data_IF_264743753063
#
_entry.id   IF_264743753063
#
_cell.length_a   1.000
_cell.length_b   1.000
_cell.length_c   1.000
_cell.angle_alpha   90.00
_cell.angle_beta   90.00
_cell.angle_gamma   90.00
#
_symmetry.space_group_name_H-M   'P 1'
#
loop_
_entity.id
_entity.type
_entity.pdbx_description
1 polymer ?
#
# COMPACT_ATOMS: atom_id res chain seq x y z
N UNK A 1 -0.17 -6.38 -29.96
CA UNK A 1 -0.44 -7.08 -29.04
C UNK A 1 -2.01 -6.70 -29.12
N UNK A 2 -2.72 -7.49 -28.93
CA UNK A 2 -4.26 -6.93 -28.91
C UNK A 2 -4.15 -6.84 -27.59
N UNK A 3 -4.90 -5.20 -27.45
CA UNK A 3 -5.24 -4.52 -26.33
C UNK A 3 -6.89 -4.68 -25.83
N UNK A 4 -7.01 -5.25 -24.78
CA UNK A 4 -8.35 -5.07 -24.41
C UNK A 4 -8.95 -3.58 -23.37
N UNK A 5 -9.83 -3.58 -23.53
CA UNK A 5 -10.34 -2.30 -22.66
C UNK A 5 -11.59 -2.96 -21.95
N UNK A 6 -11.38 -2.15 -20.51
CA UNK A 6 -12.01 -2.70 -19.12
C UNK A 6 -12.31 -1.08 -18.75
N UNK A 7 -13.73 -1.55 -18.40
CA UNK A 7 -14.04 -0.30 -16.95
C UNK A 7 -13.47 -0.32 -15.85
N UNK A 8 -13.25 0.65 -14.76
CA UNK A 8 -13.06 0.48 -13.73
C UNK A 8 -13.50 -0.41 -12.45
N UNK A 9 -14.69 -0.90 -13.02
CA UNK A 9 -15.72 -1.89 -12.24
C UNK A 9 -14.94 -2.89 -12.64
N UNK A 10 -14.91 -3.66 -14.10
CA UNK A 10 -14.35 -4.66 -14.09
C UNK A 10 -12.67 -4.93 -13.74
N UNK A 11 -11.97 -4.10 -13.73
CA UNK A 11 -10.87 -4.20 -13.13
C UNK A 11 -10.54 -4.43 -11.44
N UNK A 12 -11.54 -3.67 -10.68
CA UNK A 12 -11.74 -3.93 -9.18
C UNK A 12 -12.45 -5.36 -9.45
N UNK A 13 -12.91 -6.12 -9.92
CA UNK A 13 -13.86 -7.46 -9.73
C UNK A 13 -12.76 -8.77 -10.01
N UNK A 14 -11.82 -7.90 -11.21
CA UNK A 14 -10.92 -8.88 -11.72
C UNK A 14 -9.98 -8.88 -11.15
N UNK A 15 -9.50 -7.91 -10.34
CA UNK A 15 -8.49 -8.13 -8.79
C UNK A 15 -8.90 -8.61 -7.50
N UNK A 16 -10.08 -8.21 -7.41
CA UNK A 16 -10.89 -9.03 -6.03
C UNK A 16 -10.91 -10.56 -6.54
N UNK A 17 -11.43 -10.78 -7.29
CA UNK A 17 -11.88 -12.30 -7.51
C UNK A 17 -10.56 -13.26 -7.25
N UNK A 18 -9.76 -12.10 -7.99
CA UNK A 18 -8.16 -13.08 -8.31
C UNK A 18 -7.42 -13.54 -6.72
N UNK A 19 -7.72 -12.43 -6.13
CA UNK A 19 -7.04 -12.02 -4.91
C UNK A 19 -7.45 -13.33 -4.10
N UNK A 20 -9.22 -13.10 -3.93
CA UNK A 20 -9.99 -14.05 -3.18
C UNK A 20 -9.47 -15.72 -3.40
N UNK A 21 -9.38 -15.90 -4.62
CA UNK A 21 -9.13 -17.23 -4.85
C UNK A 21 -7.77 -17.62 -5.10
N UNK A 22 -7.06 -17.02 -4.47
CA UNK A 22 -5.69 -16.92 -4.12
C UNK A 22 -4.86 -16.52 -2.42
N UNK A 23 -5.95 -16.64 -1.29
CA UNK A 23 -5.69 -17.23 -0.46
C UNK A 23 -5.86 -15.36 0.26
N UNK A 24 -6.45 -14.60 -0.22
CA UNK A 24 -6.70 -13.25 0.90
C UNK A 24 -7.85 -13.83 1.98
N UNK A 25 -8.36 -12.77 2.48
CA UNK A 25 -9.97 -12.36 2.56
C UNK A 25 -10.81 -11.56 2.29
N UNK A 26 -11.86 -11.17 2.41
CA UNK A 26 -12.69 -10.26 1.35
C UNK A 26 -12.33 -8.66 2.05
N UNK A 27 -11.88 -8.74 3.06
CA UNK A 27 -11.22 -7.21 2.81
C UNK A 27 -10.11 -7.04 2.39
N UNK A 28 -8.81 -7.84 3.09
CA UNK A 28 -7.39 -7.76 1.83
C UNK A 28 -8.00 -7.53 0.90
N UNK A 29 -9.06 -8.41 0.05
CA UNK A 29 -9.00 -8.83 -1.51
C UNK A 29 -9.47 -6.93 -1.76
N UNK A 30 -10.45 -6.91 -0.66
CA UNK A 30 -11.03 -5.39 -1.12
C UNK A 30 -10.42 -3.94 -1.77
N UNK A 31 -9.45 -4.23 -0.48
CA UNK A 31 -8.46 -2.81 -0.39
C UNK A 31 -7.50 -2.90 -1.39
N UNK A 32 -6.62 -4.14 -1.73
CA UNK A 32 -6.20 -4.20 -2.64
C UNK A 32 -6.45 -3.88 -4.43
N UNK A 33 -7.94 -4.58 -4.10
CA UNK A 33 -8.32 -4.47 -5.91
C UNK A 33 -8.75 -3.04 -5.83
N UNK A 34 -8.80 -2.11 -4.94
CA UNK A 34 -9.06 -0.62 -4.70
C UNK A 34 -7.95 -0.13 -5.23
N UNK A 35 -7.10 -0.44 -4.51
CA UNK A 35 -5.70 0.27 -5.28
C UNK A 35 -5.08 -0.05 -6.28
N UNK A 36 -4.98 -1.05 -7.04
CA UNK A 36 -5.21 -1.48 -8.37
C UNK A 36 -6.09 -0.59 -9.20
N UNK A 37 -7.38 -0.47 -9.19
CA UNK A 37 -8.55 0.29 -9.82
C UNK A 37 -7.91 1.25 -9.87
N UNK A 38 -7.42 2.38 -8.77
CA UNK A 38 -6.88 3.46 -8.59
C UNK A 38 -5.36 3.79 -9.93
N UNK A 39 -4.58 2.80 -9.20
CA UNK A 39 -3.24 2.98 -10.13
C UNK A 39 -3.67 2.82 -11.86
N UNK A 40 -4.42 2.06 -11.92
CA UNK A 40 -5.22 1.95 -13.61
C UNK A 40 -5.86 3.36 -13.70
N UNK A 41 -6.56 3.98 -12.91
CA UNK A 41 -7.18 5.41 -12.93
C UNK A 41 -6.57 6.38 -13.49
N UNK A 42 -5.75 6.25 -12.79
CA UNK A 42 -4.35 7.41 -12.85
C UNK A 42 -3.18 6.97 -13.58
N UNK A 43 -3.47 6.50 -14.86
CA UNK A 43 -2.52 5.31 -15.73
C UNK A 43 -0.95 5.33 -15.22
N UNK A 44 -0.62 4.77 -13.89
CA UNK A 44 -0.37 3.70 -13.03
C UNK A 44 0.27 2.76 -13.65
N UNK A 45 0.30 2.10 -14.79
CA UNK A 45 0.13 0.86 -15.26
C UNK A 45 1.14 -0.37 -14.52
N UNK A 46 2.49 0.27 -14.18
CA UNK A 46 3.11 -0.49 -13.40
C UNK A 46 2.64 -0.73 -12.08
N UNK A 47 1.69 -0.13 -11.11
CA UNK A 47 1.18 -0.30 -9.86
C UNK A 47 -0.51 -0.54 -9.75
N UNK A 48 -0.65 -0.87 -10.96
CA UNK A 48 -2.29 -1.95 -11.39
C UNK A 48 -1.84 -3.15 -11.63
N UNK A 49 -2.80 -3.81 -12.86
CA UNK A 49 -2.86 -4.86 -12.52
C UNK A 49 -1.79 -5.39 -13.08
N UNK A 50 -0.84 -4.90 -13.45
CA UNK A 50 0.62 -5.39 -13.87
C UNK A 50 1.32 -6.04 -12.32
N UNK A 51 1.00 -5.60 -11.07
CA UNK A 51 0.81 -6.19 -9.85
C UNK A 51 0.67 -7.64 -9.42
N UNK A 52 -0.70 -8.37 -10.06
CA UNK A 52 -1.44 -9.08 -9.40
C UNK A 52 -0.56 -10.07 -9.37
N UNK A 53 -0.06 -10.97 -10.44
CA UNK A 53 0.64 -12.12 -10.52
C UNK A 53 1.97 -12.14 -9.65
N UNK A 54 2.50 -10.99 -9.00
CA UNK A 54 3.72 -10.70 -7.91
C UNK A 54 3.13 -10.91 -6.72
N UNK A 55 1.77 -10.25 -6.53
CA UNK A 55 0.84 -10.79 -4.78
C UNK A 55 0.27 -11.98 -5.29
N UNK A 56 -0.19 -12.87 -6.28
CA UNK A 56 -0.61 -13.99 -6.23
C UNK A 56 0.66 -15.12 -6.13
N UNK A 57 1.92 -15.09 -6.36
CA UNK A 57 3.17 -15.79 -5.97
C UNK A 57 3.33 -15.68 -4.83
N UNK A 58 3.67 -13.72 -4.16
CA UNK A 58 3.90 -14.01 -2.69
C UNK A 58 2.88 -14.69 -2.07
N UNK A 59 1.01 -14.47 -2.01
CA UNK A 59 0.62 -15.20 -1.86
C UNK A 59 0.74 -16.77 -1.55
N UNK A 60 0.85 -17.46 -2.70
CA UNK A 60 1.26 -18.82 -2.82
C UNK A 60 1.82 -19.00 -2.22
N UNK A 61 3.36 -18.50 -2.18
CA UNK A 61 5.00 -18.50 -1.24
C UNK A 61 4.78 -18.90 0.34
N UNK A 62 3.77 -18.45 0.71
CA UNK A 62 3.43 -17.79 1.88
C UNK A 62 4.23 -16.49 2.41
N UNK A 63 5.06 -16.00 1.60
CA UNK A 63 5.45 -14.54 2.13
C UNK A 63 4.66 -13.92 2.20
N UNK A 64 3.44 -13.43 1.66
CA UNK A 64 2.99 -12.50 2.22
C UNK A 64 1.51 -13.29 2.54
N UNK A 65 0.41 -12.60 4.07
CA UNK A 65 -0.04 -13.63 4.40
C UNK A 65 -1.43 -12.56 4.29
N UNK A 66 -2.34 -12.74 3.27
CA UNK A 66 -3.23 -12.80 2.64
C UNK A 66 -4.82 -12.63 3.52
N UNK A 67 -4.38 -13.07 5.15
CA UNK A 67 -5.63 -12.73 6.01
C UNK A 67 -5.16 -12.32 7.46
N UNK A 68 -3.94 -11.70 7.43
CA UNK A 68 -3.19 -11.30 8.30
C UNK A 68 -3.83 -10.08 9.26
N UNK A 69 -3.70 -10.04 10.29
CA UNK A 69 -4.40 -8.56 11.06
C UNK A 69 -3.28 -7.92 11.38
N UNK A 70 -2.86 -6.45 10.85
CA UNK A 70 -2.12 -5.59 11.42
C UNK A 70 -2.56 -5.19 12.77
N UNK A 71 -1.51 -5.07 13.64
CA UNK A 71 -1.45 -4.45 15.54
C UNK A 71 -1.61 -3.02 15.10
N UNK A 72 -1.99 -2.46 15.91
CA UNK A 72 -1.72 -1.03 16.18
C UNK A 72 -1.12 -0.77 18.20
N UNK A 73 -0.16 0.06 17.57
CA UNK A 73 0.70 0.24 19.09
C UNK A 73 0.59 1.62 19.22
N UNK A 74 -0.38 2.09 20.02
CA UNK A 74 0.17 3.85 20.42
C UNK A 74 1.49 3.88 21.18
N UNK A 75 2.38 4.36 20.62
CA UNK A 75 3.51 4.84 21.36
C UNK A 75 4.00 5.72 21.99
N UNK A 76 3.52 7.19 21.35
CA UNK A 76 3.10 8.29 21.99
C UNK A 76 1.98 8.84 21.66
N UNK A 77 1.45 9.86 22.25
CA UNK A 77 0.60 10.72 21.64
C UNK A 77 0.71 11.24 20.23
N UNK A 78 1.66 11.70 19.95
CA UNK A 78 1.54 11.99 18.58
C UNK A 78 2.36 10.48 17.05
N UNK A 79 3.01 9.50 18.50
CA UNK A 79 3.71 8.39 17.65
C UNK A 79 2.83 7.01 17.78
N UNK A 80 2.28 6.45 16.35
CA UNK A 80 1.63 5.34 16.03
C UNK A 80 2.62 4.30 15.50
N UNK A 81 2.64 3.23 16.04
CA UNK A 81 3.63 2.31 15.22
C UNK A 81 2.22 0.94 14.83
N UNK A 82 2.47 0.20 13.80
CA UNK A 82 1.68 -0.75 13.16
C UNK A 82 2.62 -1.92 12.48
N UNK A 83 2.72 -3.38 13.51
CA UNK A 83 3.02 -4.40 12.86
C UNK A 83 2.44 -4.77 11.80
N UNK A 84 2.62 -5.28 10.96
CA UNK A 84 2.22 -5.49 9.40
C UNK A 84 1.77 -6.86 9.68
N UNK A 85 2.34 -7.94 10.37
CA UNK A 85 1.76 -9.35 10.57
C UNK A 85 2.77 -9.97 8.69
N UNK A 86 3.51 -9.77 8.38
CA UNK A 86 3.48 -10.04 6.52
C UNK A 86 2.59 -9.41 5.52
N UNK A 87 1.33 -9.15 6.41
CA UNK A 87 0.15 -8.13 5.04
C UNK A 87 0.94 -7.02 4.20
N UNK A 88 0.29 -7.39 2.85
CA UNK A 88 0.79 -5.82 2.29
C UNK A 88 0.65 -4.72 2.73
N UNK A 89 1.42 -3.75 2.52
CA UNK A 89 1.10 -2.22 3.37
C UNK A 89 0.06 -1.86 3.40
N UNK A 90 -0.90 -1.71 1.84
CA UNK A 90 -1.98 -0.98 1.83
C UNK A 90 -2.83 -1.87 2.90
N UNK A 91 -2.76 -2.45 3.24
CA UNK A 91 -4.00 -2.89 4.46
C UNK A 91 -3.33 -2.72 5.41
N UNK A 92 -1.94 -2.44 6.25
CA UNK A 92 -1.51 -1.73 7.17
C UNK A 92 -1.46 -0.95 7.35
N UNK A 93 -2.12 0.14 6.16
CA UNK A 93 -2.04 0.96 6.13
C UNK A 93 -3.87 1.66 6.16
N UNK A 94 -4.50 1.00 5.49
CA UNK A 94 -6.29 1.35 5.91
C UNK A 94 -6.17 0.94 7.54
N UNK A 95 -5.93 0.38 8.45
CA UNK A 95 -5.80 0.37 9.69
C UNK A 95 -4.93 1.54 10.43
N UNK A 96 -3.71 2.27 10.34
CA UNK A 96 -3.20 2.86 10.73
C UNK A 96 -3.34 4.40 10.22
N UNK A 97 -3.77 4.50 9.10
CA UNK A 97 -3.69 6.35 8.55
C UNK A 97 -5.31 7.01 9.87
N UNK A 98 -6.33 5.90 9.92
CA UNK A 98 -7.50 6.78 10.77
C UNK A 98 -7.05 6.97 12.10
N UNK A 99 -5.89 6.49 12.95
CA UNK A 99 -5.35 6.55 13.90
C UNK A 99 -4.64 8.06 13.93
N UNK A 100 -3.77 7.69 12.55
CA UNK A 100 -2.73 8.68 12.60
C UNK A 100 -3.48 10.12 12.24
N UNK A 101 -4.36 10.12 11.23
CA UNK A 101 -5.51 11.45 11.66
C UNK A 101 -5.74 12.07 12.51
N UNK A 102 -6.20 10.97 13.49
CA UNK A 102 -6.80 11.50 15.00
C UNK A 102 -5.24 12.04 15.40
N UNK A 103 -4.68 11.46 15.81
CA UNK A 103 -3.02 11.61 16.50
C UNK A 103 -2.74 13.55 15.52
N UNK A 104 -2.70 13.29 14.55
CA UNK A 104 -1.85 14.76 14.02
C UNK A 104 -3.30 15.71 14.39
N UNK A 105 -4.65 15.44 14.15
CA UNK A 105 -5.60 16.43 14.53
C UNK A 105 -5.59 17.26 15.80
N UNK A 106 -5.42 16.30 16.86
CA UNK A 106 -5.24 16.34 18.42
C UNK A 106 -3.55 16.99 19.02
N UNK A 107 -3.04 16.55 18.28
CA UNK A 107 -1.28 16.96 18.55
C UNK A 107 -0.66 18.38 18.07
N UNK A 108 -0.97 18.63 16.63
CA UNK A 108 -0.54 19.14 15.63
C UNK A 108 0.21 18.64 14.60
N UNK A 109 1.17 17.17 14.79
CA UNK A 109 1.88 16.48 14.22
C UNK A 109 1.70 14.86 14.75
N UNK A 110 1.41 14.34 13.69
CA UNK A 110 1.88 13.16 14.70
C UNK A 110 2.52 12.01 13.12
N UNK A 111 2.81 10.54 13.68
CA UNK A 111 3.72 9.86 13.35
C UNK A 111 3.10 8.56 12.94
N UNK A 112 3.39 7.10 11.79
CA UNK A 112 2.72 6.78 11.54
C UNK A 112 4.04 5.38 11.22
N UNK A 113 4.54 4.45 12.13
CA UNK A 113 5.72 3.15 11.32
C UNK A 113 5.40 2.56 11.59
N UNK A 114 5.56 2.10 10.34
CA UNK A 114 5.08 0.35 9.98
C UNK A 114 6.33 -0.20 9.93
N UNK A 115 6.16 -1.68 10.56
CA UNK A 115 6.98 -2.81 10.54
C UNK A 115 6.56 -3.79 10.10
N UNK A 116 7.32 -4.58 9.53
CA UNK A 116 6.82 -6.40 9.06
C UNK A 116 5.83 -5.97 7.93
N UNK A 117 5.82 -5.38 7.29
CA UNK A 117 4.66 -5.13 5.81
C UNK A 117 5.59 -5.56 4.67
N UNK A 118 4.66 -5.75 3.97
CA UNK A 118 5.50 -6.62 2.83
C UNK A 118 4.41 -5.80 1.29
N UNK A 119 5.82 -5.13 0.52
CA UNK A 119 5.37 -4.12 -0.60
C UNK A 119 4.27 -2.80 -0.70
N UNK A 120 4.75 -1.99 -0.63
CA UNK A 120 4.25 -0.46 -0.19
C UNK A 120 3.40 -0.04 -1.51
N UNK A 121 3.47 -0.63 -2.83
CA UNK A 121 2.57 -0.35 -3.89
C UNK A 121 2.78 1.09 -4.17
N UNK A 122 1.42 1.79 -4.50
CA UNK A 122 1.71 3.40 -4.61
C UNK A 122 1.41 4.36 -3.55
N UNK A 123 2.49 5.17 -3.64
CA UNK A 123 2.20 5.95 -2.57
C UNK A 123 1.61 7.14 -2.06
N UNK A 124 0.64 7.67 -3.43
CA UNK A 124 0.35 8.57 -3.27
C UNK A 124 -1.62 8.32 -2.77
N UNK A 125 -1.91 7.37 -2.61
CA UNK A 125 -3.49 7.19 -2.40
C UNK A 125 -3.52 7.49 -0.70
N UNK A 126 -2.47 6.97 -0.24
CA UNK A 126 -2.20 7.21 1.38
C UNK A 126 -2.26 8.82 1.60
N UNK A 127 -1.37 9.82 1.02
CA UNK A 127 -0.97 10.82 1.27
C UNK A 127 -2.36 11.76 0.88
N UNK A 128 -3.45 11.26 -0.32
CA UNK A 128 -4.46 11.53 -1.04
C UNK A 128 -5.25 11.64 0.20
N UNK A 129 -5.78 10.33 0.72
CA UNK A 129 -6.87 10.42 2.16
C UNK A 129 -6.54 10.99 2.91
N UNK A 130 -5.22 11.43 3.46
CA UNK A 130 -4.95 12.06 4.53
C UNK A 130 -4.76 14.08 3.90
N UNK A 131 -4.67 14.08 2.37
CA UNK A 131 -4.74 15.36 2.30
C UNK A 131 -6.58 15.93 2.28
N UNK A 132 -7.61 14.96 1.93
CA UNK A 132 -9.16 14.75 1.74
C UNK A 132 -9.43 15.65 3.36
N UNK A 133 -8.68 15.45 4.23
CA UNK A 133 -8.69 15.38 5.67
C UNK A 133 -8.70 17.00 6.36
N UNK A 134 -7.55 17.51 5.13
CA UNK A 134 -7.02 19.45 6.03
C UNK A 134 -5.76 19.05 6.40
N UNK A 135 -5.00 17.88 6.09
CA UNK A 135 -4.08 17.94 6.31
C UNK A 135 -2.58 17.46 5.83
N UNK A 136 -1.37 18.07 6.09
CA UNK A 136 -0.61 17.48 5.13
C UNK A 136 0.49 16.18 4.96
N UNK A 137 0.59 15.36 4.55
CA UNK A 137 1.09 14.29 4.37
C UNK A 137 2.76 14.33 3.74
N UNK A 138 3.41 13.51 4.21
CA UNK A 138 4.72 13.03 3.29
C UNK A 138 4.69 11.62 3.83
N UNK A 139 5.08 11.09 3.19
CA UNK A 139 5.47 9.62 3.04
C UNK A 139 6.61 9.08 2.36
N UNK A 140 7.38 7.97 3.02
CA UNK A 140 8.60 7.48 2.63
C UNK A 140 8.45 6.22 3.23
N UNK A 141 9.49 5.51 2.17
CA UNK A 141 9.80 3.73 1.98
C UNK A 141 10.98 3.87 1.85
N UNK A 142 11.70 2.46 1.99
CA UNK A 142 13.01 2.17 1.72
C UNK A 142 12.02 1.09 0.89
N UNK A 143 12.90 0.33 -0.39
CA UNK A 143 12.67 -0.83 -1.68
C UNK A 143 14.09 -1.52 -1.54
N UNK A 144 14.29 -2.25 -0.97
CA UNK A 144 15.93 -3.19 -0.79
C UNK A 144 16.17 -3.04 -2.15
N UNK A 145 15.50 -3.50 -3.68
CA UNK A 145 16.01 -3.57 -5.23
C UNK A 145 16.48 -1.87 -5.30
N UNK A 146 15.85 -1.20 -4.76
CA UNK A 146 15.93 0.07 -5.11
C UNK A 146 17.22 0.75 -4.34
N UNK A 147 17.63 0.71 -3.54
CA UNK A 147 18.96 0.69 -2.78
C UNK A 147 20.14 -0.25 -3.34
N UNK A 148 20.35 -0.44 -4.19
CA UNK A 148 21.57 -1.44 -5.60
C UNK A 148 21.52 -0.41 -6.44
N UNK A 149 20.52 0.51 -6.45
CA UNK A 149 20.82 1.66 -7.72
C UNK A 149 22.45 1.99 -7.82
N UNK A 150 23.14 1.29 -8.34
CA UNK A 150 24.56 1.79 -8.43
C UNK A 150 25.20 2.90 -9.73
N UNK A 151 24.33 3.36 -10.23
CA UNK A 151 24.50 4.42 -11.09
C UNK A 151 24.59 5.86 -10.33
N UNK A 152 25.88 6.64 -10.75
CA UNK A 152 26.31 8.01 -9.63
C UNK A 152 25.08 9.12 -10.07
N UNK A 153 24.11 9.66 -9.10
CA UNK A 153 23.70 10.98 -9.49
C UNK A 153 24.16 11.80 -10.24
N UNK A 154 23.81 12.57 -11.33
CA UNK A 154 24.47 13.49 -11.49
C UNK A 154 25.01 14.80 -10.31
N UNK A 155 24.02 14.67 -9.10
CA UNK A 155 24.80 15.47 -7.99
C UNK A 155 26.42 15.02 -7.56
N UNK A 156 26.37 13.41 -8.14
CA UNK A 156 27.66 13.16 -7.26
C UNK A 156 28.59 13.21 -8.26
N UNK A 157 28.19 14.19 -9.34
CA UNK A 157 29.44 14.32 -9.84
C UNK A 157 30.29 16.00 -9.95
N UNK A 158 30.60 16.33 -8.58
CA UNK A 158 31.10 17.31 -8.02
C UNK A 158 32.38 17.20 -8.62
#
# INVERSE_FOLDING_TARGET
MSTVSLTLDEIFDLAKKTLLANGCDDETASILADLIMKAERDGSLSHGLFRLPAYVTGLKSGKINGKGKPEIKKISPSVIKVLGNNCLAPVVLSKGIPELIKAAKENGVAVLAINNSHHMAAMWPETEMIAEQGLVAFACTSYKPCLLYTSPSPRDRG
#
